data_IF_745569444217
#
_entry.id   IF_745569444217
#
_cell.length_a   1.000
_cell.length_b   1.000
_cell.length_c   1.000
_cell.angle_alpha   90.00
_cell.angle_beta   90.00
_cell.angle_gamma   90.00
#
_symmetry.space_group_name_H-M   'P 1'
#
loop_
_entity.id
_entity.type
_entity.pdbx_description
1 polymer ?
#
# COMPACT_ATOMS: atom_id res chain seq x y z
N UNK A 1 -47.25 -9.32 17.56
CA UNK A 1 -46.64 -10.84 16.73
C UNK A 1 -45.15 -10.60 16.63
N UNK A 2 -44.38 -11.44 17.77
CA UNK A 2 -43.46 -11.89 17.66
C UNK A 2 -42.48 -12.19 16.44
N UNK A 3 -41.41 -11.22 15.96
CA UNK A 3 -40.54 -12.03 14.63
C UNK A 3 -39.45 -12.99 15.61
N UNK A 4 -39.56 -14.13 14.83
CA UNK A 4 -38.93 -15.42 15.46
C UNK A 4 -39.13 -16.75 13.80
N UNK A 5 -38.10 -16.43 12.60
CA UNK A 5 -37.80 -17.67 12.47
C UNK A 5 -37.52 -17.13 10.78
N UNK A 6 -36.08 -16.92 10.32
CA UNK A 6 -35.78 -16.41 9.27
C UNK A 6 -34.16 -17.10 9.17
N UNK A 7 -33.89 -17.99 9.81
CA UNK A 7 -32.24 -18.32 9.55
C UNK A 7 -32.23 -20.25 9.65
N UNK A 8 -32.04 -21.13 9.05
CA UNK A 8 -31.85 -22.28 9.48
C UNK A 8 -30.54 -22.19 10.15
N UNK A 9 -30.00 -22.70 11.50
CA UNK A 9 -29.17 -23.36 11.66
C UNK A 9 -28.45 -24.14 11.18
N UNK A 10 -26.81 -23.90 10.88
CA UNK A 10 -26.32 -25.05 9.94
C UNK A 10 -26.09 -26.73 11.09
N UNK A 11 -26.59 -27.52 10.62
CA UNK A 11 -26.32 -28.97 11.19
C UNK A 11 -25.60 -29.03 12.84
N UNK A 12 -25.75 -29.47 13.27
CA UNK A 12 -24.94 -29.47 14.94
C UNK A 12 -23.76 -30.13 15.07
N UNK A 13 -23.86 -31.44 13.73
CA UNK A 13 -22.40 -32.20 13.93
C UNK A 13 -21.28 -31.30 13.57
N UNK A 14 -21.59 -30.50 12.40
CA UNK A 14 -20.26 -29.61 12.07
C UNK A 14 -19.59 -28.68 12.96
N UNK A 15 -20.96 -27.82 14.23
CA UNK A 15 -20.15 -26.88 14.89
C UNK A 15 -19.50 -27.49 15.74
N UNK A 16 -19.54 -28.43 16.55
CA UNK A 16 -18.65 -29.30 17.39
C UNK A 16 -17.18 -29.16 16.94
N UNK A 17 -16.82 -29.81 15.49
CA UNK A 17 -16.11 -30.11 14.99
C UNK A 17 -15.15 -28.70 14.75
N UNK A 18 -15.75 -27.86 14.42
CA UNK A 18 -15.30 -26.69 14.33
C UNK A 18 -15.03 -25.93 15.47
N UNK A 19 -15.14 -25.45 16.35
CA UNK A 19 -15.23 -25.10 17.99
C UNK A 19 -13.98 -26.15 18.16
N UNK A 20 -13.94 -27.41 18.19
CA UNK A 20 -13.06 -28.33 18.68
C UNK A 20 -11.73 -27.90 17.78
N UNK A 21 -11.52 -27.47 16.75
CA UNK A 21 -10.35 -27.50 15.57
C UNK A 21 -10.20 -25.85 15.86
N UNK A 22 -11.06 -24.53 16.41
CA UNK A 22 -10.66 -23.40 16.75
C UNK A 22 -10.20 -23.35 18.08
N UNK A 23 -10.72 -24.57 19.24
CA UNK A 23 -9.52 -24.37 20.45
C UNK A 23 -8.34 -24.74 20.25
N UNK A 24 -7.87 -26.16 18.85
CA UNK A 24 -7.06 -25.92 18.71
C UNK A 24 -6.10 -25.19 17.83
N UNK A 25 -6.33 -24.62 17.34
CA UNK A 25 -5.23 -23.05 16.79
C UNK A 25 -5.36 -21.92 17.71
N UNK A 26 -5.75 -22.08 18.99
CA UNK A 26 -5.93 -21.05 19.56
C UNK A 26 -4.90 -21.73 20.48
N UNK A 27 -4.44 -22.60 21.26
CA UNK A 27 -3.76 -23.37 22.03
C UNK A 27 -2.38 -23.71 21.35
N UNK A 28 -1.99 -23.63 20.18
CA UNK A 28 -1.08 -23.89 19.41
C UNK A 28 -0.68 -22.64 19.28
N UNK A 29 -1.51 -21.40 18.25
CA UNK A 29 -0.98 -19.90 18.62
C UNK A 29 -0.70 -19.58 19.82
N UNK A 30 -0.70 -20.18 20.98
CA UNK A 30 -0.27 -19.66 22.14
C UNK A 30 0.98 -19.82 22.41
N UNK A 31 1.13 -20.91 22.42
CA UNK A 31 2.22 -21.71 22.50
C UNK A 31 3.63 -21.99 21.36
N UNK A 32 3.44 -21.28 20.16
CA UNK A 32 3.94 -20.73 19.10
C UNK A 32 4.68 -19.17 19.75
N UNK A 33 3.93 -18.67 19.96
CA UNK A 33 3.90 -17.00 20.90
C UNK A 33 4.81 -17.41 22.05
N UNK A 34 4.83 -17.81 22.59
CA UNK A 34 5.78 -18.43 24.40
C UNK A 34 6.61 -18.57 23.45
N UNK A 35 7.03 -19.70 22.52
CA UNK A 35 8.63 -20.21 22.35
C UNK A 35 9.30 -19.05 20.82
N UNK A 36 8.60 -18.24 20.17
CA UNK A 36 9.08 -17.22 20.06
C UNK A 36 9.66 -15.96 20.33
N UNK A 37 8.86 -15.63 21.59
CA UNK A 37 9.05 -14.57 22.58
C UNK A 37 10.25 -15.24 22.96
N UNK A 38 10.20 -15.93 24.10
CA UNK A 38 11.18 -16.83 24.26
C UNK A 38 12.52 -16.68 23.53
N UNK A 39 12.86 -17.30 22.41
CA UNK A 39 14.00 -17.32 22.01
C UNK A 39 14.09 -16.04 21.61
N UNK A 40 13.49 -14.96 20.89
CA UNK A 40 14.32 -13.56 20.53
C UNK A 40 14.27 -13.19 22.05
N UNK A 41 13.43 -12.79 22.95
CA UNK A 41 14.54 -12.70 24.59
C UNK A 41 15.20 -13.24 25.06
N UNK A 42 15.44 -14.47 24.76
CA UNK A 42 16.85 -15.03 25.04
C UNK A 42 17.97 -14.20 23.97
N UNK A 43 18.06 -14.48 22.68
CA UNK A 43 18.81 -13.40 21.99
C UNK A 43 19.51 -12.11 22.40
N UNK A 44 18.12 -11.54 22.66
CA UNK A 44 18.19 -10.00 23.25
C UNK A 44 18.83 -9.83 24.66
N UNK A 45 18.90 -11.03 25.65
CA UNK A 45 19.41 -10.82 26.73
C UNK A 45 20.71 -11.39 26.33
N UNK A 46 21.23 -11.77 25.70
CA UNK A 46 22.34 -12.52 25.61
C UNK A 46 23.14 -11.45 24.97
N UNK A 47 22.40 -10.24 23.99
CA UNK A 47 23.36 -8.97 23.21
C UNK A 47 23.14 -8.01 24.44
N UNK A 48 22.75 -8.17 25.74
CA UNK A 48 22.36 -7.05 26.48
C UNK A 48 23.51 -7.06 27.54
N UNK A 49 24.14 -8.70 27.70
CA UNK A 49 25.11 -8.89 28.34
C UNK A 49 26.67 -9.14 27.34
N UNK A 50 26.47 -9.45 26.20
CA UNK A 50 28.08 -8.91 25.52
C UNK A 50 27.36 -7.76 25.49
N UNK A 51 27.23 -6.58 25.67
CA UNK A 51 27.04 -4.63 25.82
C UNK A 51 27.13 -4.59 26.86
N UNK A 52 27.88 -5.35 27.95
CA UNK A 52 28.07 -4.75 29.30
C UNK A 52 26.75 -4.47 30.04
N UNK A 53 25.26 -4.61 29.60
CA UNK A 53 24.60 -4.38 30.58
C UNK A 53 23.63 -5.34 31.21
N UNK A 54 24.35 -6.30 31.86
CA UNK A 54 24.03 -7.13 32.80
C UNK A 54 22.55 -7.40 33.30
N UNK A 55 22.74 -6.26 34.32
CA UNK A 55 21.37 -5.58 35.24
C UNK A 55 20.17 -5.68 34.51
N UNK A 56 20.79 -5.39 33.16
CA UNK A 56 19.38 -4.53 32.33
C UNK A 56 18.70 -6.46 31.55
N UNK A 57 19.26 -7.10 31.38
CA UNK A 57 19.54 -8.18 31.24
C UNK A 57 18.37 -9.42 32.11
N UNK A 58 18.73 -9.20 33.28
CA UNK A 58 18.12 -9.88 34.33
C UNK A 58 16.76 -8.90 35.03
N UNK A 59 16.73 -8.08 34.37
CA UNK A 59 15.09 -7.50 34.47
C UNK A 59 14.32 -7.57 33.63
N UNK A 60 14.69 -8.24 32.34
CA UNK A 60 13.65 -8.69 30.90
C UNK A 60 12.74 -9.07 31.16
N UNK A 61 11.52 -9.00 30.69
CA UNK A 61 10.18 -9.96 31.02
C UNK A 61 10.92 -11.35 30.10
N UNK A 62 10.08 -11.90 30.25
CA UNK A 62 9.76 -13.57 29.88
C UNK A 62 11.24 -14.22 30.12
N UNK A 63 11.92 -14.03 30.25
CA UNK A 63 13.36 -14.82 30.45
C UNK A 63 13.98 -14.70 32.00
N UNK A 64 13.58 -13.45 32.42
CA UNK A 64 14.13 -13.72 34.27
C UNK A 64 12.55 -13.32 35.11
N UNK A 65 12.40 -14.37 36.25
CA UNK A 65 11.80 -14.59 37.29
C UNK A 65 11.95 -13.03 38.29
N UNK A 66 12.68 -11.98 37.96
CA UNK A 66 13.03 -10.95 38.64
C UNK A 66 11.79 -9.84 38.14
N UNK A 67 11.45 -9.60 39.48
CA UNK A 67 10.19 -8.48 39.25
C UNK A 67 11.12 -7.15 39.84
N UNK A 68 10.80 -6.03 38.60
CA UNK A 68 11.26 -4.72 39.42
C UNK A 68 10.30 -4.21 40.45
N UNK A 69 10.92 -4.25 41.53
CA UNK A 69 10.74 -4.09 42.63
C UNK A 69 9.80 -2.69 42.22
N UNK A 70 8.65 -2.14 42.73
CA UNK A 70 7.59 -0.86 42.62
C UNK A 70 8.47 0.08 43.35
N UNK A 71 8.29 1.04 42.55
CA UNK A 71 9.36 2.46 42.96
C UNK A 71 11.40 2.31 43.05
N UNK A 72 11.62 1.99 42.31
CA UNK A 72 13.11 1.98 41.64
C UNK A 72 12.71 3.33 40.59
N UNK A 73 13.29 3.63 40.64
CA UNK A 73 13.63 4.84 39.52
C UNK A 73 13.93 4.14 37.87
N UNK A 74 13.04 4.23 37.32
CA UNK A 74 12.99 3.62 35.52
C UNK A 74 14.41 4.58 34.91
N UNK A 75 15.51 3.77 34.66
CA UNK A 75 16.31 4.36 33.57
C UNK A 75 15.66 4.59 32.54
N UNK A 76 16.34 5.20 31.64
CA UNK A 76 16.50 5.52 30.67
C UNK A 76 16.09 4.42 29.68
N UNK A 77 17.24 3.70 29.62
CA UNK A 77 17.78 2.35 29.38
C UNK A 77 16.75 1.29 29.93
N UNK A 78 16.21 0.98 30.93
CA UNK A 78 15.43 0.18 31.26
C UNK A 78 14.22 -0.02 30.16
N UNK A 79 13.72 1.68 30.21
CA UNK A 79 12.40 2.00 29.29
C UNK A 79 12.80 1.60 28.10
N UNK A 80 14.21 2.05 27.38
CA UNK A 80 14.06 1.33 25.96
C UNK A 80 14.26 -0.30 25.95
N UNK A 81 14.87 -0.75 26.83
CA UNK A 81 14.72 -2.09 27.00
C UNK A 81 13.29 -2.70 26.91
N UNK A 82 12.56 -1.83 27.72
CA UNK A 82 11.25 -2.66 27.43
C UNK A 82 10.13 -2.40 26.33
N UNK A 83 10.65 -1.24 26.09
CA UNK A 83 10.09 -1.02 25.02
C UNK A 83 10.68 -1.54 23.17
N UNK A 84 11.87 -2.27 23.42
CA UNK A 84 12.08 -3.33 22.48
C UNK A 84 11.14 -4.45 22.36
N UNK A 85 11.64 -5.32 23.89
CA UNK A 85 10.56 -6.38 24.34
C UNK A 85 9.06 -6.11 23.93
N UNK A 86 8.54 -4.66 24.02
CA UNK A 86 6.97 -4.86 24.01
C UNK A 86 7.05 -5.11 21.94
N UNK A 87 7.84 -4.65 21.41
CA UNK A 87 8.46 -4.72 19.85
C UNK A 87 8.45 -5.97 19.53
N UNK A 88 9.16 -6.34 19.94
CA UNK A 88 9.23 -8.23 19.73
C UNK A 88 8.16 -9.19 20.30
N UNK A 89 7.23 -8.60 21.29
CA UNK A 89 5.89 -9.33 21.17
C UNK A 89 5.50 -8.74 20.92
N UNK A 90 5.03 -7.82 19.66
CA UNK A 90 4.29 -7.77 18.54
C UNK A 90 4.64 -8.41 17.60
N UNK A 91 6.17 -8.07 17.31
CA UNK A 91 6.47 -9.06 15.89
C UNK A 91 6.17 -10.60 15.82
N UNK A 92 6.22 -11.33 17.12
CA UNK A 92 5.89 -12.62 17.52
C UNK A 92 4.18 -13.19 17.29
N UNK A 93 3.71 -11.91 17.98
CA UNK A 93 1.94 -12.20 17.43
C UNK A 93 1.56 -12.29 16.04
N UNK A 94 2.20 -10.90 15.47
CA UNK A 94 1.70 -10.40 13.79
C UNK A 94 2.11 -11.72 12.88
N UNK A 95 3.32 -12.47 13.42
CA UNK A 95 3.74 -13.76 13.06
C UNK A 95 3.12 -14.83 12.96
N UNK A 96 2.81 -15.19 14.55
CA UNK A 96 2.19 -16.36 14.99
C UNK A 96 0.49 -16.06 14.22
N UNK A 97 0.07 -14.81 13.75
CA UNK A 97 -1.17 -14.56 13.65
C UNK A 97 -1.40 -15.04 12.45
N UNK A 98 -0.50 -14.74 11.31
CA UNK A 98 -0.06 -14.79 9.94
C UNK A 98 0.33 -16.15 9.90
N UNK A 99 0.79 -17.34 10.30
CA UNK A 99 0.79 -18.78 10.09
C UNK A 99 -0.31 -19.32 10.66
N UNK A 100 -0.86 -19.23 11.80
CA UNK A 100 -2.30 -19.75 12.01
C UNK A 100 -3.06 -19.32 11.26
N UNK A 101 -2.89 -18.39 10.19
CA UNK A 101 -4.31 -18.27 9.28
C UNK A 101 -3.75 -19.01 8.23
N UNK A 102 -2.65 -19.11 7.80
CA UNK A 102 -1.90 -20.08 6.49
C UNK A 102 -2.24 -21.51 6.73
N UNK A 103 -2.42 -21.70 8.04
CA UNK A 103 -2.82 -23.04 8.53
C UNK A 103 -4.15 -23.84 8.78
N UNK A 104 -4.65 -22.75 9.29
CA UNK A 104 -6.54 -22.46 8.73
C UNK A 104 -6.50 -22.55 7.42
N UNK A 105 -6.15 -21.78 6.34
CA UNK A 105 -6.39 -22.11 5.04
C UNK A 105 -6.63 -23.35 4.29
N UNK A 106 -4.95 -23.66 5.12
CA UNK A 106 -4.62 -25.40 3.78
C UNK A 106 -5.47 -26.24 4.60
N UNK A 107 -6.13 -26.57 5.56
CA UNK A 107 -6.89 -27.20 6.51
C UNK A 107 -8.35 -27.27 6.60
N UNK A 108 -8.68 -26.09 6.28
CA UNK A 108 -10.14 -25.94 5.93
C UNK A 108 -10.58 -25.15 5.00
N UNK A 109 -9.35 -24.51 3.88
CA UNK A 109 -10.07 -24.20 2.75
C UNK A 109 -10.20 -22.72 2.73
N UNK A 110 -10.49 -22.36 1.28
CA UNK A 110 -10.26 -20.41 1.42
C UNK A 110 -10.82 -19.75 1.75
N UNK A 111 -12.30 -20.30 2.44
CA UNK A 111 -13.12 -19.64 3.63
C UNK A 111 -13.14 -19.67 4.79
N UNK A 112 -11.80 -20.10 5.30
CA UNK A 112 -11.60 -20.65 6.68
C UNK A 112 -11.66 -19.43 7.64
N UNK A 113 -10.82 -18.17 6.79
CA UNK A 113 -10.39 -16.91 7.77
C UNK A 113 -11.34 -15.91 7.53
N UNK A 114 -11.93 -15.20 8.71
CA UNK A 114 -12.85 -14.26 8.51
C UNK A 114 -12.32 -12.94 8.29
N UNK A 115 -12.97 -12.37 6.96
CA UNK A 115 -12.93 -10.89 6.82
C UNK A 115 -11.76 -11.05 5.30
N UNK A 116 -11.48 -12.17 4.69
CA UNK A 116 -10.96 -12.56 3.75
C UNK A 116 -12.17 -12.91 2.67
N UNK A 117 -11.28 -12.62 1.17
CA UNK A 117 -12.13 -12.79 0.15
C UNK A 117 -13.47 -14.46 0.45
N UNK A 118 -12.58 -15.70 0.14
CA UNK A 118 -13.12 -16.88 0.09
C UNK A 118 -14.60 -17.24 1.00
N UNK A 119 -13.82 -16.18 2.47
CA UNK A 119 -15.35 -16.76 3.53
C UNK A 119 -16.39 -15.61 2.73
N UNK A 120 -16.41 -13.73 2.30
CA UNK A 120 -17.33 -13.51 1.90
C UNK A 120 -17.82 -14.03 0.96
N UNK A 121 -17.31 -14.76 -0.11
CA UNK A 121 -18.16 -15.29 -1.14
C UNK A 121 -18.97 -16.34 -1.10
N UNK A 122 -18.32 -17.14 -0.36
CA UNK A 122 -18.86 -18.15 0.79
C UNK A 122 -20.12 -17.77 1.53
N UNK A 123 -20.21 -16.79 1.97
CA UNK A 123 -21.52 -16.02 2.32
C UNK A 123 -22.61 -15.86 1.59
N UNK A 124 -22.05 -14.60 0.33
CA UNK A 124 -23.08 -14.42 -0.40
C UNK A 124 -23.65 -15.41 -1.35
N UNK A 125 -23.06 -16.83 -1.75
CA UNK A 125 -23.27 -17.36 -2.19
C UNK A 125 -24.70 -18.46 -1.68
N UNK A 126 -24.28 -18.87 -0.30
CA UNK A 126 -25.28 -19.33 0.68
C UNK A 126 -26.00 -18.15 0.69
N UNK A 127 -25.90 -17.04 1.12
CA UNK A 127 -27.22 -16.03 0.63
C UNK A 127 -28.12 -15.92 -0.64
N UNK A 128 -27.56 -16.82 -1.57
CA UNK A 128 -28.23 -16.93 -2.56
C UNK A 128 -27.93 -15.81 -3.91
N UNK A 129 -26.85 -15.32 -3.24
CA UNK A 129 -26.14 -14.07 -4.54
C UNK A 129 -25.84 -15.08 -5.62
N UNK A 130 -26.18 -14.36 -7.14
CA UNK A 130 -25.91 -15.21 -7.89
C UNK A 130 -23.85 -14.20 -8.04
N UNK A 131 -22.79 -15.37 -9.07
CA UNK A 131 -21.67 -14.75 -9.19
C UNK A 131 -21.51 -13.36 -10.33
N UNK A 132 -22.82 -13.52 -11.20
CA UNK A 132 -22.70 -11.99 -11.46
C UNK A 132 -23.10 -11.34 -11.53
N UNK A 133 -23.68 -11.00 -10.38
CA UNK A 133 -24.60 -9.97 -9.87
C UNK A 133 -23.20 -10.17 -8.32
N UNK A 134 -22.52 -10.07 -8.33
CA UNK A 134 -21.10 -10.21 -7.31
C UNK A 134 -20.89 -9.37 -7.83
N UNK A 135 -19.87 -10.12 -9.15
CA UNK A 135 -19.04 -9.50 -9.82
C UNK A 135 -19.49 -7.82 -10.72
N UNK A 136 -21.09 -7.49 -10.62
CA UNK A 136 -21.63 -6.16 -11.05
C UNK A 136 -21.47 -5.29 -10.00
N UNK A 137 -21.66 -5.73 -8.56
CA UNK A 137 -21.51 -5.22 -7.57
C UNK A 137 -19.84 -4.88 -7.31
N UNK A 138 -19.05 -5.41 -7.52
CA UNK A 138 -17.86 -5.29 -6.97
C UNK A 138 -16.77 -4.55 -7.96
N UNK A 139 -17.36 -4.10 -9.36
CA UNK A 139 -16.66 -3.19 -10.30
C UNK A 139 -17.81 -1.90 -9.88
N UNK A 140 -18.33 -1.56 -9.26
CA UNK A 140 -18.92 -0.76 -8.71
C UNK A 140 -18.31 0.13 -7.40
N UNK A 141 -17.65 -1.03 -6.33
CA UNK A 141 -17.05 -0.98 -5.18
C UNK A 141 -16.02 0.14 -4.90
N UNK A 142 -15.97 1.27 -4.73
CA UNK A 142 -14.61 2.29 -4.64
C UNK A 142 -14.23 2.41 -2.57
N UNK A 143 -12.67 2.12 -2.74
CA UNK A 143 -12.32 2.49 -1.37
C UNK A 143 -11.10 3.07 -1.38
N UNK A 144 -11.05 4.39 -0.70
CA UNK A 144 -10.14 4.99 -0.63
C UNK A 144 -9.52 5.30 1.01
N UNK A 145 -8.68 5.01 1.21
CA UNK A 145 -7.59 4.45 2.67
C UNK A 145 -6.86 6.41 2.26
N UNK A 146 -7.37 7.06 3.91
CA UNK A 146 -6.43 8.57 3.46
C UNK A 146 -5.38 8.26 4.65
N UNK A 147 -4.36 8.99 4.10
CA UNK A 147 -2.90 8.57 4.94
C UNK A 147 -2.91 9.80 5.77
N UNK A 148 -2.94 9.25 6.78
CA UNK A 148 -2.95 10.63 7.88
C UNK A 148 -1.43 10.33 8.77
N UNK A 149 -0.45 11.92 9.14
CA UNK A 149 0.58 11.91 10.42
C UNK A 149 0.04 11.03 11.12
N UNK A 150 0.96 10.51 11.58
CA UNK A 150 0.12 9.72 13.43
C UNK A 150 0.94 10.45 14.37
N UNK A 151 0.51 11.05 15.21
CA UNK A 151 0.89 12.69 16.09
C UNK A 151 1.90 11.99 17.01
N UNK A 152 1.76 10.93 17.61
CA UNK A 152 2.75 9.93 18.97
C UNK A 152 3.89 8.58 18.65
N UNK A 153 3.82 8.21 17.14
CA UNK A 153 4.12 7.05 17.15
C UNK A 153 5.46 7.70 15.63
N UNK A 154 5.73 8.77 15.58
CA UNK A 154 7.32 8.46 14.71
C UNK A 154 7.76 7.55 15.38
N UNK A 155 7.92 6.43 15.02
CA UNK A 155 9.00 5.13 14.65
C UNK A 155 10.28 5.57 13.54
N UNK A 156 11.51 5.66 14.06
CA UNK A 156 12.14 6.31 13.30
C UNK A 156 12.25 5.23 11.93
N UNK A 157 12.43 5.67 10.41
CA UNK A 157 12.35 4.74 9.57
C UNK A 157 13.40 3.69 9.49
N UNK A 158 14.55 3.88 9.89
CA UNK A 158 15.72 2.88 10.10
C UNK A 158 14.95 1.99 11.15
N UNK A 159 14.44 2.62 12.17
CA UNK A 159 13.60 1.35 13.38
C UNK A 159 12.62 0.34 13.21
N UNK A 160 12.08 1.00 11.79
CA UNK A 160 10.59 0.07 11.14
C UNK A 160 11.69 -0.72 10.71
N UNK A 161 12.94 -0.39 9.45
CA UNK A 161 13.20 -1.36 8.84
C UNK A 161 14.10 -2.69 9.80
N UNK A 162 14.62 -1.94 10.79
CA UNK A 162 14.98 -3.11 12.01
C UNK A 162 14.11 -4.30 12.37
N UNK A 163 12.65 -3.29 12.61
CA UNK A 163 11.64 -4.58 13.09
C UNK A 163 11.24 -5.63 11.81
N UNK A 164 11.07 -4.79 10.42
CA UNK A 164 11.13 -5.63 9.59
C UNK A 164 11.78 -6.73 9.03
N UNK A 165 13.13 -6.56 9.69
CA UNK A 165 14.46 -7.55 9.13
C UNK A 165 14.25 -8.58 10.16
N UNK A 166 14.22 -8.02 11.32
CA UNK A 166 13.31 -9.10 12.50
C UNK A 166 12.50 -9.93 12.33
N UNK A 167 11.50 -9.41 11.81
CA UNK A 167 10.15 -10.31 11.26
C UNK A 167 10.55 -11.22 9.96
N UNK A 168 11.13 -10.81 9.29
CA UNK A 168 11.90 -11.86 8.08
C UNK A 168 12.55 -12.32 8.59
N UNK A 169 13.57 -12.42 9.48
CA UNK A 169 14.32 -13.58 9.81
C UNK A 169 13.61 -14.29 10.56
N UNK A 170 12.47 -13.88 11.42
CA UNK A 170 11.87 -14.85 12.70
C UNK A 170 11.49 -16.15 11.42
N UNK A 171 10.38 -15.17 10.23
CA UNK A 171 9.56 -16.31 9.20
C UNK A 171 10.58 -16.92 8.57
N UNK A 172 11.86 -16.46 8.46
CA UNK A 172 12.96 -17.35 7.76
C UNK A 172 13.53 -18.55 8.52
N UNK A 173 14.00 -18.16 10.01
CA UNK A 173 13.74 -19.36 11.35
C UNK A 173 13.05 -20.68 10.58
N UNK A 174 11.73 -19.74 10.57
CA UNK A 174 10.35 -21.05 10.46
C UNK A 174 10.54 -22.47 9.47
N UNK A 175 11.52 -22.13 8.43
CA UNK A 175 11.92 -23.16 7.45
C UNK A 175 12.40 -24.34 7.87
N UNK A 176 11.58 -25.74 8.08
CA UNK A 176 11.61 -26.60 8.18
C UNK A 176 13.28 -27.47 8.08
N UNK A 177 13.30 -27.17 6.47
CA UNK A 177 14.75 -27.35 5.79
C UNK A 177 15.99 -26.91 6.13
N UNK A 178 16.09 -26.38 6.97
CA UNK A 178 17.36 -25.34 7.71
C UNK A 178 18.57 -26.55 8.80
N UNK A 179 19.55 -26.32 7.98
CA UNK A 179 20.67 -27.13 8.84
C UNK A 179 21.23 -26.88 10.21
N UNK A 180 21.66 -27.30 11.03
CA UNK A 180 21.30 -26.62 12.64
C UNK A 180 22.42 -25.59 12.56
N UNK A 181 23.40 -25.38 11.02
CA UNK A 181 24.11 -24.61 10.91
C UNK A 181 23.75 -23.45 10.45
N UNK A 182 22.87 -23.05 9.70
CA UNK A 182 22.05 -22.30 9.04
C UNK A 182 21.20 -21.69 10.11
N UNK A 183 20.54 -22.48 10.58
CA UNK A 183 19.39 -22.29 11.81
C UNK A 183 20.05 -21.11 12.95
N UNK A 184 21.35 -21.60 13.17
CA UNK A 184 22.89 -20.52 14.01
C UNK A 184 23.03 -19.43 13.13
N UNK A 185 23.18 -19.33 11.81
CA UNK A 185 23.41 -18.43 10.73
C UNK A 185 22.67 -17.40 11.50
N UNK A 186 21.13 -17.45 11.01
CA UNK A 186 19.93 -16.45 10.90
C UNK A 186 19.91 -16.73 12.70
N UNK A 187 20.06 -17.22 13.70
CA UNK A 187 20.02 -16.71 14.83
C UNK A 187 21.28 -15.47 15.31
N UNK A 188 22.67 -15.72 14.42
CA UNK A 188 23.14 -14.70 14.63
C UNK A 188 22.79 -13.74 13.81
N UNK A 189 22.45 -13.61 13.22
CA UNK A 189 21.89 -12.39 12.29
C UNK A 189 20.83 -11.65 12.89
N UNK A 190 19.75 -12.65 13.90
CA UNK A 190 18.73 -11.63 14.58
C UNK A 190 19.41 -10.93 16.32
N UNK A 191 20.74 -11.29 16.32
CA UNK A 191 21.54 -10.68 17.37
C UNK A 191 21.92 -9.53 17.34
N UNK A 192 22.51 -9.46 15.72
CA UNK A 192 23.11 -8.08 15.32
C UNK A 192 21.98 -7.14 14.84
N UNK A 193 20.86 -7.75 14.27
CA UNK A 193 19.77 -6.69 14.12
C UNK A 193 19.28 -6.29 15.56
N UNK A 194 19.15 -6.94 16.59
CA UNK A 194 18.75 -6.44 17.88
C UNK A 194 19.83 -5.77 18.52
N UNK A 195 21.24 -6.26 18.23
CA UNK A 195 22.36 -4.69 18.85
C UNK A 195 22.12 -3.84 17.96
N UNK A 196 21.59 -3.63 16.95
CA UNK A 196 21.59 -2.04 16.37
C UNK A 196 20.20 -1.53 16.64
N UNK A 197 18.98 -2.29 17.22
CA UNK A 197 18.01 -1.98 17.76
C UNK A 197 18.19 -1.21 19.16
N UNK A 198 19.36 -1.81 20.10
CA UNK A 198 19.70 -1.59 21.38
C UNK A 198 20.53 -0.56 21.06
N UNK A 199 21.46 -0.25 20.14
CA UNK A 199 22.49 0.78 20.06
C UNK A 199 21.73 2.22 19.36
N UNK A 200 20.51 1.88 18.32
CA UNK A 200 20.01 2.98 18.10
C UNK A 200 19.13 3.73 18.78
N UNK A 201 18.21 3.25 19.21
CA UNK A 201 17.39 3.59 20.29
C UNK A 201 16.11 3.94 19.33
N UNK A 202 14.83 3.34 20.15
CA UNK A 202 13.33 3.68 19.37
C UNK A 202 12.94 5.37 19.61
N UNK A 203 12.90 5.86 20.52
CA UNK A 203 12.50 7.29 21.31
C UNK A 203 13.10 8.11 20.09
N UNK A 204 12.13 8.97 19.49
CA UNK A 204 12.48 10.08 18.95
C UNK A 204 12.75 11.50 20.50
N UNK A 205 14.02 12.05 20.35
CA UNK A 205 14.45 12.85 21.12
C UNK A 205 13.42 14.98 20.68
N UNK A 206 12.82 14.62 19.40
CA UNK A 206 12.15 15.70 19.15
C UNK A 206 11.33 15.19 18.06
N UNK A 207 10.13 16.37 17.61
CA UNK A 207 9.23 15.59 17.04
C UNK A 207 9.50 15.71 15.60
N UNK A 208 9.16 14.81 14.42
CA UNK A 208 9.50 14.83 13.14
C UNK A 208 9.14 16.45 12.49
N UNK A 209 10.03 16.94 12.04
CA UNK A 209 9.64 17.24 10.60
C UNK A 209 8.42 17.20 9.85
N UNK A 210 7.69 18.10 9.03
CA UNK A 210 6.89 17.33 7.91
C UNK A 210 7.40 17.03 6.68
N UNK A 211 8.82 17.64 6.44
CA UNK A 211 9.40 16.71 5.04
C UNK A 211 9.75 14.74 6.17
N UNK A 212 10.04 14.91 7.00
CA UNK A 212 10.20 13.53 7.41
C UNK A 212 8.95 12.62 7.12
N UNK A 213 7.60 13.14 7.65
CA UNK A 213 6.01 12.91 7.62
C UNK A 213 5.97 12.44 6.05
N UNK A 214 5.77 13.27 5.35
CA UNK A 214 5.78 13.17 3.87
C UNK A 214 6.47 11.93 3.25
N UNK A 215 7.91 11.90 3.57
CA UNK A 215 8.87 10.92 3.46
C UNK A 215 8.28 9.36 3.43
N UNK A 216 7.87 9.43 4.72
CA UNK A 216 7.45 8.34 5.26
C UNK A 216 5.94 7.61 4.55
N UNK A 217 5.39 8.55 4.57
CA UNK A 217 4.12 8.37 3.76
C UNK A 217 4.21 7.73 1.59
N UNK A 218 5.63 8.85 1.51
CA UNK A 218 5.47 8.30 0.33
C UNK A 218 6.33 7.12 -0.56
N UNK A 219 7.14 6.52 0.88
CA UNK A 219 7.60 5.18 1.18
C UNK A 219 6.57 4.38 0.97
N UNK A 220 5.48 4.44 1.91
CA UNK A 220 4.30 3.15 1.65
C UNK A 220 3.25 3.15 0.29
N UNK A 221 2.87 4.45 -0.46
CA UNK A 221 2.82 4.55 -1.78
C UNK A 221 3.39 4.15 -2.94
N UNK A 222 5.46 4.43 -2.50
CA UNK A 222 5.84 3.64 -3.72
C UNK A 222 6.34 2.08 -3.97
N UNK A 223 7.01 1.97 -2.55
CA UNK A 223 7.17 0.74 -1.89
C UNK A 223 6.62 -0.40 -1.50
N UNK A 224 5.34 0.18 -0.96
CA UNK A 224 4.30 -1.05 -0.48
C UNK A 224 3.16 -1.32 -1.15
N UNK A 225 2.52 -0.18 -1.02
CA UNK A 225 1.02 -0.22 -1.61
C UNK A 225 1.10 -1.02 -3.21
N UNK A 226 2.14 -0.27 -4.22
CA UNK A 226 1.89 -1.26 -5.31
C UNK A 226 2.36 -2.84 -5.16
N UNK A 227 2.59 -3.07 -4.39
CA UNK A 227 3.03 -4.69 -4.11
C UNK A 227 1.26 -5.32 -3.68
N UNK A 228 0.83 -4.38 -2.50
CA UNK A 228 0.14 -5.01 -1.74
C UNK A 228 -1.33 -5.28 -2.29
N UNK A 229 -1.54 -4.02 -3.69
CA UNK A 229 -2.66 -3.78 -4.58
C UNK A 229 -2.95 -5.27 -5.37
N UNK A 230 -1.27 -5.78 -5.83
CA UNK A 230 -0.97 -6.96 -6.78
C UNK A 230 -1.63 -7.93 -5.97
N UNK A 231 -0.84 -8.21 -4.77
CA UNK A 231 -1.24 -9.52 -3.88
C UNK A 231 -2.84 -9.77 -3.85
N UNK A 232 -3.52 -8.59 -3.34
CA UNK A 232 -4.96 -8.32 -2.91
C UNK A 232 -5.90 -8.74 -3.90
N UNK A 233 -5.40 -8.07 -5.42
CA UNK A 233 -6.03 -8.66 -6.54
C UNK A 233 -5.76 -10.44 -7.03
N UNK A 234 -4.57 -10.53 -6.55
CA UNK A 234 -4.45 -12.14 -6.85
C UNK A 234 -4.98 -13.28 -6.08
N UNK A 235 -5.35 -12.58 -4.71
CA UNK A 235 -6.39 -13.44 -4.00
C UNK A 235 -7.62 -13.36 -3.73
N UNK A 236 -8.13 -12.12 -4.65
CA UNK A 236 -9.58 -12.03 -4.66
C UNK A 236 -9.77 -13.14 -6.17
N UNK A 237 -9.04 -13.07 -7.20
CA UNK A 237 -9.23 -13.87 -8.17
C UNK A 237 -8.96 -15.64 -7.72
N UNK A 238 -7.99 -15.87 -6.83
CA UNK A 238 -7.89 -17.58 -6.25
C UNK A 238 -9.17 -17.50 -5.31
N UNK A 239 -9.70 -16.37 -4.74
CA UNK A 239 -10.81 -16.80 -3.87
C UNK A 239 -12.25 -16.85 -4.69
N UNK A 240 -11.98 -15.77 -5.79
CA UNK A 240 -13.41 -16.30 -7.06
C UNK A 240 -12.78 -17.88 -7.60
N UNK A 241 -12.39 -18.08 -7.89
CA UNK A 241 -11.68 -19.60 -8.85
C UNK A 241 -11.85 -20.44 -7.97
N UNK A 242 -11.75 -20.70 -6.77
CA UNK A 242 -11.78 -21.54 -5.69
C UNK A 242 -13.48 -21.77 -5.28
N UNK A 243 -14.10 -20.54 -5.47
CA UNK A 243 -15.17 -20.64 -5.17
C UNK A 243 -16.48 -21.42 -6.29
N UNK A 244 -15.63 -21.81 -7.33
CA UNK A 244 -16.37 -22.48 -8.76
C UNK A 244 -16.98 -21.33 -9.58
N UNK A 245 -16.65 -19.77 -8.85
CA UNK A 245 -17.31 -18.73 -10.03
C UNK A 245 -16.35 -18.80 -11.19
N UNK A 246 -17.18 -18.03 -12.56
CA UNK A 246 -16.38 -18.14 -14.00
C UNK A 246 -15.43 -17.32 -13.66
N UNK A 247 -14.31 -17.18 -14.19
CA UNK A 247 -12.87 -16.15 -14.06
C UNK A 247 -13.52 -15.18 -15.06
N UNK A 248 -14.04 -15.41 -15.89
CA UNK A 248 -14.61 -14.49 -17.39
C UNK A 248 -15.34 -13.43 -16.29
N UNK A 249 -16.18 -13.59 -15.40
CA UNK A 249 -16.84 -12.50 -15.05
C UNK A 249 -16.06 -11.43 -14.25
N UNK A 250 -14.93 -11.60 -14.00
CA UNK A 250 -13.92 -10.87 -13.05
C UNK A 250 -12.46 -10.24 -13.98
N UNK A 251 -12.31 -10.65 -14.89
CA UNK A 251 -11.06 -11.10 -15.48
C UNK A 251 -10.67 -9.66 -16.60
N UNK A 252 -11.46 -9.06 -16.41
CA UNK A 252 -11.11 -7.23 -17.01
C UNK A 252 -10.81 -6.63 -15.74
N UNK A 253 -9.58 -5.97 -15.71
CA UNK A 253 -9.02 -4.99 -14.37
C UNK A 253 -10.14 -4.22 -13.50
N UNK A 254 -10.62 -3.94 -14.58
CA UNK A 254 -12.38 -2.85 -14.61
C UNK A 254 -13.21 -3.40 -13.39
N UNK A 255 -13.12 -4.97 -13.86
CA UNK A 255 -14.21 -5.70 -13.17
C UNK A 255 -13.75 -5.97 -11.41
N UNK A 256 -12.60 -5.27 -11.38
CA UNK A 256 -12.18 -5.65 -9.81
C UNK A 256 -12.77 -3.82 -9.12
N UNK A 257 -12.85 -4.14 -7.41
CA UNK A 257 -13.06 -2.96 -6.61
C UNK A 257 -11.91 -2.11 -7.02
N UNK A 258 -12.58 -0.83 -7.43
CA UNK A 258 -11.43 0.54 -7.16
C UNK A 258 -10.69 0.76 -6.06
N UNK A 259 -9.75 0.69 -6.25
CA UNK A 259 -9.18 1.13 -5.05
C UNK A 259 -8.67 2.60 -5.22
N UNK A 260 -8.28 3.82 -4.18
CA UNK A 260 -7.79 5.08 -4.35
C UNK A 260 -6.76 5.47 -3.20
N UNK A 261 -6.08 5.97 -3.12
CA UNK A 261 -5.80 6.25 -1.96
C UNK A 261 -5.17 7.84 -1.87
N UNK A 262 -5.73 8.50 -0.35
CA UNK A 262 -5.38 9.57 -0.19
C UNK A 262 -5.00 10.69 0.64
N UNK A 263 -4.48 11.14 0.65
CA UNK A 263 -3.32 11.84 2.12
C UNK A 263 -3.86 12.90 2.40
N UNK A 264 -3.56 13.57 4.16
CA UNK A 264 -3.85 14.56 4.67
C UNK A 264 -2.09 15.57 4.66
N UNK A 265 -1.17 14.68 4.75
CA UNK A 265 0.19 15.42 4.69
C UNK A 265 0.64 16.05 3.73
N UNK A 266 0.86 17.16 4.48
CA UNK A 266 1.42 17.94 3.37
C UNK A 266 0.12 18.91 2.94
N UNK A 267 -1.26 18.60 3.40
CA UNK A 267 -2.28 19.24 2.54
C UNK A 267 -3.35 19.68 4.10
N UNK A 268 -3.35 19.16 4.93
CA UNK A 268 -3.95 19.75 6.37
C UNK A 268 -3.35 20.55 7.06
N UNK A 269 -3.81 21.92 6.86
CA UNK A 269 -3.40 23.13 7.90
C UNK A 269 -4.19 23.16 8.88
N UNK A 270 -5.07 22.84 9.44
CA UNK A 270 -5.85 22.95 10.28
C UNK A 270 -5.49 22.61 11.87
N UNK A 271 -4.62 24.02 12.31
CA UNK A 271 -4.01 23.62 13.59
C UNK A 271 -2.37 23.69 13.37
N UNK A 272 -2.03 22.95 12.15
CA UNK A 272 -0.60 22.97 11.87
C UNK A 272 0.02 24.07 10.89
N UNK A 273 0.67 25.46 11.58
CA UNK A 273 1.04 26.57 10.92
C UNK A 273 2.17 26.34 10.24
N UNK A 274 2.96 25.24 9.82
CA UNK A 274 4.48 24.68 9.06
C UNK A 274 3.64 23.79 8.14
N UNK A 275 2.26 24.03 7.44
CA UNK A 275 2.10 23.36 6.16
C UNK A 275 1.25 24.51 5.46
N UNK A 276 2.44 25.09 5.00
CA UNK A 276 2.36 26.74 3.18
C UNK A 276 1.52 26.11 2.73
N UNK A 277 1.42 27.00 1.57
CA UNK A 277 1.11 26.76 0.29
C UNK A 277 2.73 25.86 -0.79
N UNK A 278 3.43 26.68 -0.06
CA UNK A 278 5.12 25.74 -0.60
C UNK A 278 5.30 24.55 -0.40
N UNK A 279 4.98 24.08 1.30
CA UNK A 279 4.31 22.92 1.76
C UNK A 279 3.78 21.96 0.64
N UNK A 280 2.31 22.76 0.42
CA UNK A 280 1.51 21.93 -0.57
C UNK A 280 1.90 21.50 -1.80
N UNK A 281 2.88 22.74 -2.79
CA UNK A 281 2.97 22.69 -3.17
C UNK A 281 4.47 21.88 -3.97
N UNK A 282 4.98 21.63 -3.22
CA UNK A 282 6.57 20.50 -2.93
C UNK A 282 5.47 19.08 -2.90
N UNK A 283 4.75 19.12 -2.00
CA UNK A 283 4.20 17.38 -1.39
C UNK A 283 3.34 17.11 -2.99
N UNK A 284 2.50 18.14 -3.88
CA UNK A 284 2.15 18.05 -5.28
C UNK A 284 2.73 17.08 -6.27
N UNK A 285 4.35 17.69 -6.25
CA UNK A 285 5.20 17.48 -6.95
C UNK A 285 6.15 16.48 -6.81
N UNK A 286 6.22 16.01 -5.32
CA UNK A 286 6.59 14.76 -4.89
C UNK A 286 6.26 13.73 -5.24
N UNK A 287 5.12 13.93 -4.93
CA UNK A 287 3.54 12.77 -5.37
C UNK A 287 3.66 12.22 -6.72
N UNK A 288 3.72 13.40 -7.74
CA UNK A 288 3.36 13.27 -9.21
C UNK A 288 4.83 12.46 -9.79
N UNK A 289 6.12 12.77 -9.47
CA UNK A 289 7.15 12.67 -9.53
C UNK A 289 7.19 11.56 -9.37
N UNK A 290 7.01 10.41 -8.05
CA UNK A 290 7.55 9.17 -7.31
C UNK A 290 6.44 8.58 -8.21
N UNK A 291 4.94 8.95 -8.86
CA UNK A 291 4.27 8.26 -9.28
C UNK A 291 5.04 8.22 -10.75
N UNK A 292 5.39 8.76 -11.29
CA UNK A 292 6.02 8.31 -12.54
C UNK A 292 6.84 7.97 -12.45
N UNK A 293 7.67 7.77 -11.35
CA UNK A 293 9.09 6.80 -11.26
C UNK A 293 8.49 5.14 -10.84
N UNK A 294 7.49 5.02 -10.31
CA UNK A 294 7.03 4.10 -9.99
C UNK A 294 6.42 3.14 -11.41
N UNK A 295 5.54 3.84 -12.03
CA UNK A 295 5.45 3.80 -13.39
C UNK A 295 6.49 3.60 -14.30
N UNK A 296 7.28 3.52 -14.43
CA UNK A 296 8.76 3.88 -15.26
C UNK A 296 9.31 2.47 -15.00
N UNK A 297 9.29 2.11 -13.78
CA UNK A 297 9.75 1.03 -13.00
C UNK A 297 8.99 0.02 -13.66
N UNK A 298 8.42 0.04 -13.57
CA UNK A 298 7.03 -1.33 -13.92
C UNK A 298 7.01 -1.60 -15.81
N UNK A 299 6.92 -0.39 -16.66
CA UNK A 299 6.91 -0.34 -18.01
C UNK A 299 8.17 -1.08 -18.79
N UNK A 300 9.51 -0.23 -18.14
CA UNK A 300 10.86 -1.36 -18.04
C UNK A 300 10.97 -2.28 -18.22
N UNK A 301 10.50 -2.88 -17.28
CA UNK A 301 9.91 -4.78 -17.14
C UNK A 301 9.35 -5.28 -18.52
N UNK A 302 8.64 -4.62 -19.06
CA UNK A 302 7.47 -5.19 -19.92
C UNK A 302 7.76 -5.73 -21.31
N UNK A 303 9.18 -4.53 -21.36
CA UNK A 303 9.45 -5.42 -23.04
C UNK A 303 10.29 -7.05 -23.24
N UNK A 304 10.65 -6.94 -21.65
CA UNK A 304 11.79 -8.21 -21.72
C UNK A 304 10.85 -9.13 -21.49
N UNK A 305 9.60 -9.14 -20.88
CA UNK A 305 8.74 -10.27 -20.72
C UNK A 305 7.68 -10.53 -21.77
N UNK A 306 7.75 -9.58 -23.28
CA UNK A 306 6.56 -9.59 -24.01
C UNK A 306 7.31 -9.70 -25.35
N UNK A 307 8.64 -11.06 -25.26
CA UNK A 307 8.99 -11.05 -26.24
C UNK A 307 8.34 -12.60 -27.32
N UNK A 308 7.18 -12.41 -27.19
CA UNK A 308 6.32 -12.78 -28.55
C UNK A 308 6.66 -12.66 -30.19
N UNK A 309 6.89 -13.88 -30.57
CA UNK A 309 7.57 -13.31 -31.98
C UNK A 309 6.30 -13.62 -32.93
N UNK A 310 6.21 -12.59 -34.12
CA UNK A 310 5.29 -12.63 -34.92
C UNK A 310 5.39 -14.03 -36.49
N UNK A 311 6.68 -14.82 -35.98
CA UNK A 311 6.45 -16.06 -36.77
C UNK A 311 5.63 -16.70 -36.41
N UNK A 312 5.26 -16.82 -35.06
CA UNK A 312 4.61 -17.77 -34.76
C UNK A 312 3.42 -17.43 -34.55
N UNK A 313 2.84 -16.31 -34.25
CA UNK A 313 1.81 -15.76 -34.01
C UNK A 313 1.74 -14.56 -34.45
N UNK A 314 0.72 -14.33 -35.53
CA UNK A 314 0.76 -12.71 -36.19
C UNK A 314 0.17 -12.14 -35.45
N UNK A 315 0.85 -10.54 -35.50
CA UNK A 315 -0.02 -9.90 -34.29
C UNK A 315 -0.82 -8.96 -34.72
N UNK A 316 -1.61 -8.65 -34.45
CA UNK A 316 -3.04 -8.21 -34.49
C UNK A 316 -2.57 -6.54 -35.20
N UNK A 317 -3.72 -6.37 -36.71
CA UNK A 317 -3.29 -5.01 -37.25
C UNK A 317 -3.64 -4.08 -36.41
N UNK A 318 -4.21 -3.47 -35.49
CA UNK A 318 -4.01 -2.49 -34.74
C UNK A 318 -3.50 -2.25 -33.96
N UNK A 319 -2.41 -3.21 -33.33
CA UNK A 319 -0.98 -3.35 -32.63
C UNK A 319 0.00 -2.76 -33.32
N UNK A 320 0.32 -3.61 -34.94
CA UNK A 320 0.85 -2.99 -35.76
C UNK A 320 1.47 -1.48 -36.46
N UNK A 321 -0.42 -1.40 -36.37
CA UNK A 321 -0.74 0.38 -36.91
C UNK A 321 0.27 0.75 -35.75
N UNK A 322 -0.48 1.00 -34.31
CA UNK A 322 0.19 1.73 -33.66
C UNK A 322 1.33 1.83 -33.28
N UNK A 323 2.26 1.14 -33.83
CA UNK A 323 3.51 1.33 -33.41
C UNK A 323 4.22 1.76 -34.62
N UNK A 324 3.66 1.37 -35.72
CA UNK A 324 3.93 2.51 -37.22
C UNK A 324 4.22 3.84 -36.97
N UNK A 325 2.71 4.08 -36.55
CA UNK A 325 2.27 5.65 -36.37
C UNK A 325 3.36 6.22 -35.27
N UNK A 326 3.37 5.79 -34.00
CA UNK A 326 4.44 6.45 -33.06
C UNK A 326 5.64 6.41 -33.36
N UNK A 327 6.32 5.15 -33.95
CA UNK A 327 7.89 5.16 -34.43
C UNK A 327 8.39 6.51 -35.15
N UNK A 328 7.35 6.89 -35.72
CA UNK A 328 7.81 7.90 -36.73
C UNK A 328 7.78 9.97 -35.54
N UNK A 329 7.27 9.25 -34.68
CA UNK A 329 7.50 10.58 -33.64
C UNK A 329 8.67 10.81 -32.72
N UNK A 330 9.36 9.68 -32.38
CA UNK A 330 10.81 9.00 -32.04
C UNK A 330 11.97 9.76 -32.69
N UNK A 331 13.18 10.02 -31.50
CA UNK A 331 14.18 10.48 -32.01
C UNK A 331 14.89 9.50 -33.11
N UNK A 332 15.60 9.52 -34.38
CA UNK A 332 16.47 8.35 -35.25
C UNK A 332 17.21 7.30 -34.78
N UNK A 333 17.62 7.86 -33.20
CA UNK A 333 18.62 6.90 -32.53
C UNK A 333 17.51 6.07 -31.81
N UNK A 334 16.43 6.53 -31.14
CA UNK A 334 15.24 4.86 -30.64
C UNK A 334 14.77 4.91 -31.68
N UNK A 335 14.12 5.23 -33.18
CA UNK A 335 13.42 4.57 -34.03
C UNK A 335 14.56 3.28 -34.92
N UNK A 336 15.68 3.40 -34.92
CA UNK A 336 16.10 2.54 -35.19
C UNK A 336 16.10 0.92 -34.36
N UNK A 337 16.73 1.94 -33.11
CA UNK A 337 16.65 0.45 -31.81
C UNK A 337 14.96 -0.28 -31.57
N UNK A 338 14.27 0.70 -32.05
CA UNK A 338 12.55 -0.45 -31.90
C UNK A 338 12.82 -0.62 -33.19
N UNK A 339 12.80 -0.40 -34.36
CA UNK A 339 13.19 -0.99 -35.44
C UNK A 339 13.52 -2.45 -35.81
N UNK A 340 14.49 -2.76 -34.82
CA UNK A 340 15.50 -4.09 -35.11
C UNK A 340 14.16 -5.17 -33.94
N UNK A 341 13.13 -4.68 -33.17
CA UNK A 341 12.58 -5.71 -32.47
C UNK A 341 11.31 -6.27 -33.37
N UNK A 342 11.22 -5.69 -34.83
CA UNK A 342 9.95 -6.07 -36.00
C UNK A 342 9.34 -7.23 -35.79
N UNK A 343 10.28 -8.26 -35.77
CA UNK A 343 10.04 -9.87 -35.38
C UNK A 343 9.20 -10.07 -34.31
N UNK A 344 9.46 -9.01 -32.81
CA UNK A 344 8.44 -9.07 -31.80
C UNK A 344 8.08 -7.83 -31.52
N UNK A 345 6.65 -7.90 -32.00
CA UNK A 345 5.83 -6.50 -32.26
C UNK A 345 5.16 -6.25 -30.83
N UNK A 346 4.90 -7.40 -29.81
CA UNK A 346 4.72 -6.72 -28.55
C UNK A 346 5.83 -6.07 -27.90
N UNK A 347 7.14 -6.97 -27.77
CA UNK A 347 8.07 -6.10 -27.04
C UNK A 347 8.43 -4.95 -27.64
N UNK A 348 8.56 -4.92 -29.27
CA UNK A 348 8.70 -3.38 -29.49
C UNK A 348 7.40 -2.53 -29.22
N UNK A 349 5.96 -2.45 -29.22
CA UNK A 349 5.15 -1.81 -28.75
C UNK A 349 5.46 -1.45 -27.61
N UNK A 350 6.05 -2.20 -26.63
CA UNK A 350 6.27 -1.99 -25.20
C UNK A 350 7.60 -1.05 -24.47
N UNK A 351 8.62 -1.23 -25.85
CA UNK A 351 10.00 -0.35 -25.63
C UNK A 351 9.68 1.04 -26.14
N UNK A 352 7.98 1.25 -27.31
CA UNK A 352 7.68 2.32 -27.61
C UNK A 352 7.37 3.59 -26.17
N UNK A 353 6.06 2.39 -25.36
CA UNK A 353 5.73 2.96 -24.59
C UNK A 353 7.33 3.66 -23.28
N UNK A 354 7.98 2.80 -23.18
CA UNK A 354 9.04 3.00 -22.33
C UNK A 354 9.44 4.26 -23.01
N UNK A 355 10.38 4.09 -24.05
CA UNK A 355 10.82 5.39 -24.78
C UNK A 355 9.52 6.89 -24.44
N UNK A 356 8.47 6.88 -24.55
CA UNK A 356 7.25 8.01 -24.40
C UNK A 356 7.47 8.43 -23.09
N UNK A 357 7.50 7.45 -22.17
CA UNK A 357 7.27 7.94 -20.92
C UNK A 357 8.49 7.92 -20.31
N UNK A 358 9.79 7.75 -20.86
CA UNK A 358 10.94 7.88 -19.56
C UNK A 358 11.23 9.60 -19.98
N UNK A 359 11.38 10.20 -18.82
CA UNK A 359 11.74 11.45 -18.53
C UNK A 359 13.48 11.49 -18.69
N UNK A 360 14.15 12.50 -18.70
CA UNK A 360 15.39 12.88 -18.44
C UNK A 360 15.72 12.92 -16.80
N UNK A 361 16.24 11.30 -16.34
CA UNK A 361 16.70 11.87 -14.64
C UNK A 361 17.78 12.61 -15.21
N UNK A 362 18.07 13.21 -14.25
CA UNK A 362 19.16 13.86 -14.47
C UNK A 362 20.30 13.38 -13.36
N UNK A 363 21.49 13.76 -13.49
CA UNK A 363 22.42 13.42 -12.89
C UNK A 363 22.66 13.68 -10.96
N UNK A 364 21.81 13.88 -11.17
CA UNK A 364 21.67 14.34 -9.51
C UNK A 364 20.24 13.29 -8.66
N UNK A 365 19.63 12.39 -9.67
CA UNK A 365 18.60 11.75 -9.00
C UNK A 365 17.05 12.34 -9.46
N UNK A 366 17.06 13.74 -10.09
CA UNK A 366 15.76 14.39 -9.93
C UNK A 366 15.52 13.92 -11.13
N UNK A 367 13.81 13.98 -11.10
CA UNK A 367 13.61 13.54 -12.35
C UNK A 367 12.90 14.83 -12.91
N UNK A 368 13.76 15.85 -13.72
CA UNK A 368 13.41 16.55 -14.47
C UNK A 368 12.36 16.70 -15.22
N UNK A 369 11.23 16.35 -14.94
CA UNK A 369 10.20 15.94 -16.00
C UNK A 369 9.95 17.66 -16.86
N UNK A 370 10.92 17.99 -17.29
CA UNK A 370 10.83 18.61 -18.72
C UNK A 370 9.26 18.89 -19.20
N UNK A 371 8.76 19.82 -18.66
CA UNK A 371 7.90 20.26 -20.25
C UNK A 371 7.25 19.88 -21.06
N UNK A 372 8.28 19.15 -21.25
CA UNK A 372 8.50 19.00 -22.61
C UNK A 372 8.07 17.69 -23.19
N UNK A 373 7.60 16.65 -22.11
CA UNK A 373 6.80 15.50 -22.58
C UNK A 373 5.66 15.15 -22.15
N UNK A 374 4.95 16.17 -21.33
CA UNK A 374 3.53 16.51 -21.34
C UNK A 374 2.42 16.24 -22.79
N UNK A 375 3.45 16.61 -23.93
CA UNK A 375 3.28 15.46 -25.33
C UNK A 375 2.51 14.49 -25.78
N UNK A 376 2.91 13.18 -25.25
CA UNK A 376 2.51 11.97 -25.67
C UNK A 376 1.52 11.30 -24.56
N UNK A 377 2.08 11.54 -23.38
CA UNK A 377 0.70 10.99 -22.50
C UNK A 377 0.14 11.79 -21.75
N UNK A 378 -0.58 12.99 -21.62
CA UNK A 378 -1.42 14.49 -21.15
C UNK A 378 -2.17 13.69 -19.98
N UNK A 379 -2.49 12.35 -19.80
CA UNK A 379 -3.04 11.90 -18.95
C UNK A 379 -2.80 10.48 -18.57
N UNK A 380 -3.22 9.93 -17.29
CA UNK A 380 -2.81 8.20 -16.80
C UNK A 380 -3.76 7.57 -18.20
N UNK A 381 -5.28 7.75 -17.85
CA UNK A 381 -6.22 7.31 -18.96
C UNK A 381 -5.41 7.01 -20.52
N UNK A 382 -4.74 8.36 -21.05
CA UNK A 382 -4.31 8.06 -22.30
C UNK A 382 -3.19 6.60 -22.13
N UNK A 383 -2.41 6.38 -21.29
CA UNK A 383 -1.48 5.35 -21.34
C UNK A 383 -2.61 3.90 -20.34
N UNK A 384 -3.02 3.93 -19.98
CA UNK A 384 -4.44 2.81 -19.90
C UNK A 384 -4.77 2.45 -21.23
N UNK A 385 -5.13 3.43 -22.28
CA UNK A 385 -5.61 3.37 -23.32
C UNK A 385 -4.69 2.24 -24.20
N UNK A 386 -3.67 2.50 -24.39
CA UNK A 386 -2.42 1.91 -25.09
C UNK A 386 -2.15 0.68 -24.47
N UNK A 387 -2.21 0.39 -23.13
CA UNK A 387 -2.24 -0.78 -22.42
C UNK A 387 -3.00 -1.75 -22.48
N UNK A 388 -4.64 -1.21 -22.82
CA UNK A 388 -6.05 -1.86 -22.64
C UNK A 388 -5.85 -2.46 -24.62
N UNK A 389 -5.02 -1.71 -25.24
CA UNK A 389 -4.80 -2.15 -26.67
C UNK A 389 -3.79 -3.28 -26.95
N UNK A 390 -2.34 -3.18 -25.77
CA UNK A 390 -1.46 -4.37 -25.77
C UNK A 390 -2.50 -5.56 -24.62
N UNK A 391 -2.81 -5.19 -24.05
CA UNK A 391 -3.58 -6.28 -23.12
C UNK A 391 -4.54 -7.40 -24.52
N UNK A 392 -5.71 -6.79 -25.21
CA UNK A 392 -6.74 -6.97 -26.13
C UNK A 392 -5.37 -7.56 -27.19
N UNK A 393 -4.43 -7.33 -28.13
CA UNK A 393 -3.50 -7.67 -28.71
C UNK A 393 -3.04 -9.25 -28.39
N UNK A 394 -2.67 -8.91 -26.81
CA UNK A 394 -2.06 -10.52 -26.46
C UNK A 394 -3.67 -11.57 -26.44
N UNK A 395 -4.68 -10.89 -26.04
CA UNK A 395 -6.01 -12.05 -25.89
C UNK A 395 -6.18 -12.41 -27.26
N UNK A 396 -6.22 -11.65 -28.27
CA UNK A 396 -6.54 -12.18 -29.82
C UNK A 396 -5.47 -12.79 -30.44
N UNK A 397 -4.46 -13.33 -29.81
CA UNK A 397 -3.58 -13.69 -29.90
C UNK A 397 -3.14 -15.00 -28.70
N UNK A 398 -4.15 -15.83 -28.27
CA UNK A 398 -4.42 -16.43 -26.88
C UNK A 398 -3.54 -16.25 -26.25
N UNK A 399 -2.74 -15.69 -25.85
CA UNK A 399 -1.86 -15.26 -24.79
C UNK A 399 -2.48 -14.29 -23.53
N UNK A 400 -3.75 -15.08 -23.69
CA UNK A 400 -4.93 -13.92 -22.40
C UNK A 400 -3.68 -14.31 -20.60
N UNK A 401 -3.04 -15.60 -20.64
CA UNK A 401 -2.24 -15.74 -19.38
C UNK A 401 -1.13 -14.28 -19.14
N UNK A 402 -0.48 -14.07 -20.75
CA UNK A 402 0.30 -13.10 -20.82
C UNK A 402 -0.15 -11.84 -20.42
N UNK A 403 -1.23 -11.37 -20.62
CA UNK A 403 -1.95 -10.34 -20.70
C UNK A 403 -2.51 -10.55 -19.15
N UNK A 404 -3.09 -10.79 -18.22
CA UNK A 404 -3.18 -11.35 -17.00
C UNK A 404 -1.86 -11.19 -15.93
N UNK A 405 -0.68 -11.32 -16.25
CA UNK A 405 0.28 -11.69 -15.31
C UNK A 405 1.34 -10.48 -15.60
N UNK A 406 1.33 -9.87 -17.07
CA UNK A 406 2.52 -8.97 -17.16
C UNK A 406 1.51 -7.21 -17.12
N UNK A 407 0.65 -7.28 -17.98
CA UNK A 407 -0.22 -6.16 -18.63
C UNK A 407 -1.37 -5.65 -17.61
N UNK A 408 -1.76 -6.29 -16.90
CA UNK A 408 -3.07 -6.00 -16.33
C UNK A 408 -2.74 -5.41 -14.38
N UNK A 409 -1.25 -6.00 -14.11
CA UNK A 409 -0.81 -5.12 -13.24
C UNK A 409 -0.30 -3.92 -13.12
N UNK A 410 -0.25 -3.43 -14.45
CA UNK A 410 0.21 -2.18 -14.79
C UNK A 410 -1.09 -1.56 -14.90
N UNK A 411 -2.15 -1.77 -15.41
CA UNK A 411 -3.23 -1.18 -16.17
C UNK A 411 -3.99 -0.80 -14.84
N UNK A 412 -4.07 -1.78 -13.52
CA UNK A 412 -4.15 -2.12 -12.34
C UNK A 412 -3.40 -0.65 -11.49
N UNK A 413 -2.34 -0.69 -11.36
CA UNK A 413 -1.42 0.63 -11.19
C UNK A 413 -2.05 1.42 -11.48
N UNK A 414 -2.10 1.64 -12.78
CA UNK A 414 -2.37 3.26 -13.23
C UNK A 414 -4.04 3.77 -12.62
N UNK A 415 -4.66 2.45 -12.22
CA UNK A 415 -6.10 2.75 -12.37
C UNK A 415 -6.43 3.35 -10.75
N UNK A 416 -5.01 3.25 -9.80
CA UNK A 416 -5.23 2.90 -8.17
C UNK A 416 -4.09 3.92 -7.94
N UNK A 417 -3.19 4.13 -8.78
CA UNK A 417 -2.18 5.53 -8.84
C UNK A 417 -2.01 6.95 -9.52
N UNK A 418 -2.78 6.48 -10.55
CA UNK A 418 -2.44 7.35 -11.88
C UNK A 418 -1.33 7.98 -11.67
N UNK A 419 -1.01 9.11 -12.28
CA UNK A 419 0.08 9.83 -12.57
C UNK A 419 0.55 11.18 -11.14
N UNK A 420 -0.35 10.76 -9.95
CA UNK A 420 -0.55 10.75 -8.81
C UNK A 420 0.14 10.61 -7.50
N UNK A 421 -0.08 9.20 -7.17
CA UNK A 421 -0.10 8.22 -6.65
C UNK A 421 -1.17 8.57 -5.74
N UNK A 422 -1.27 9.43 -5.03
CA UNK A 422 -2.43 9.89 -3.88
C UNK A 422 -3.09 11.32 -3.99
N UNK A 423 -4.02 11.38 -3.66
CA UNK A 423 -4.98 12.77 -3.54
C UNK A 423 -5.02 13.50 -2.25
N UNK A 424 -4.31 14.71 -2.64
CA UNK A 424 -3.63 15.45 -1.26
C UNK A 424 -5.02 16.44 -0.89
N UNK A 425 -5.92 15.74 0.35
CA UNK A 425 -6.71 16.77 0.66
C UNK A 425 -6.25 17.49 1.41
N UNK A 426 -7.41 19.12 0.77
CA UNK A 426 -6.47 20.36 1.35
C UNK A 426 -7.98 20.73 2.45
N UNK A 427 -7.52 20.77 3.83
CA UNK A 427 -8.06 20.83 5.22
C UNK A 427 -7.64 22.43 5.46
N UNK A 428 -8.79 22.99 5.92
CA UNK A 428 -8.44 24.61 6.83
C UNK A 428 -9.35 24.92 7.45
N UNK A 429 -9.83 25.71 8.87
CA UNK A 429 -10.68 25.77 9.38
C UNK A 429 -11.24 26.95 8.79
N UNK A 430 -12.79 27.26 8.88
CA UNK A 430 -14.09 27.88 8.76
C UNK A 430 -13.64 28.77 9.26
N UNK A 431 -12.45 29.71 10.03
CA UNK A 431 -12.20 30.98 10.86
C UNK A 431 -11.24 31.76 9.65
N UNK A 432 -10.81 30.74 8.95
CA UNK A 432 -9.20 31.47 8.50
C UNK A 432 -10.23 32.06 6.62
N UNK A 433 -11.12 31.02 6.01
CA UNK A 433 -12.30 31.50 4.96
C UNK A 433 -12.84 32.84 5.75
N UNK A 434 -13.47 32.66 6.69
CA UNK A 434 -14.25 33.87 7.52
C UNK A 434 -13.03 35.12 7.01
N UNK A 435 -12.03 35.02 8.15
CA UNK A 435 -11.19 35.97 7.87
C UNK A 435 -10.53 36.34 6.51
N UNK A 436 -10.24 36.03 5.60
CA UNK A 436 -10.31 35.86 4.31
C UNK A 436 -11.21 36.91 3.53
N UNK A 437 -12.37 36.23 3.57
CA UNK A 437 -13.79 36.69 3.04
C UNK A 437 -14.24 38.29 3.72
N UNK A 438 -13.84 38.69 4.50
CA UNK A 438 -13.64 40.00 5.51
C UNK A 438 -12.98 40.95 5.09
N UNK A 439 -11.53 40.43 4.55
CA UNK A 439 -10.76 41.21 3.86
C UNK A 439 -10.86 41.67 2.58
N UNK A 440 -11.51 40.67 1.90
CA UNK A 440 -11.76 41.17 0.28
C UNK A 440 -13.14 41.49 0.11
N UNK A 441 -13.95 41.88 1.31
CA UNK A 441 -15.07 42.53 0.90
C UNK A 441 -15.01 44.16 1.44
N UNK A 442 -14.08 43.71 2.54
CA UNK A 442 -13.31 45.55 3.06
C UNK A 442 -12.73 46.10 1.77
N UNK A 443 -11.33 45.15 0.87
CA UNK A 443 -11.18 46.09 0.33
C UNK A 443 -11.96 45.68 -1.32
N UNK A 444 -12.94 45.51 -1.51
CA UNK A 444 -14.12 45.87 -2.30
C UNK A 444 -14.87 46.62 -2.00
N UNK A 445 -14.95 47.62 -1.09
CA UNK A 445 -15.57 48.62 -0.51
C UNK A 445 -17.24 48.03 -0.32
N UNK A 446 -17.21 46.99 -0.46
CA UNK A 446 -18.60 46.44 0.36
C UNK A 446 -18.82 45.79 1.74
N UNK A 447 -18.14 46.37 2.41
CA UNK A 447 -18.39 46.61 4.31
C UNK A 447 -17.16 47.77 4.54
N UNK A 448 -17.67 48.52 5.00
CA UNK A 448 -16.88 49.58 6.10
C UNK A 448 -16.25 49.26 7.18
N UNK A 449 -14.91 49.71 8.18
CA UNK A 449 -14.64 49.65 9.08
C UNK A 449 -15.50 49.56 10.46
N UNK A 450 -17.14 50.29 9.96
CA UNK A 450 -17.70 50.52 11.11
C UNK A 450 -18.56 49.34 11.33
N UNK A 451 -18.72 48.84 10.20
CA UNK A 451 -19.99 47.58 9.90
C UNK A 451 -19.42 45.96 10.43
N UNK A 452 -20.71 45.31 10.45
CA UNK A 452 -20.34 43.87 11.10
C UNK A 452 -19.68 42.99 10.24
N UNK A 453 -18.72 42.40 10.91
CA UNK A 453 -17.87 41.64 10.35
C UNK A 453 -18.71 40.60 9.38
N UNK A 454 -18.67 39.99 8.20
CA UNK A 454 -19.12 39.07 7.39
C UNK A 454 -19.41 37.96 8.01
N UNK A 455 -18.93 37.52 9.32
CA UNK A 455 -19.72 36.03 10.71
C UNK A 455 -20.33 36.95 11.06
N UNK A 456 -20.81 38.16 11.24
CA UNK A 456 -21.94 38.44 12.09
C UNK A 456 -23.23 39.20 11.39
N UNK A 457 -23.29 38.59 9.86
CA UNK A 457 -24.04 39.18 8.77
C UNK A 457 -25.61 37.64 9.31
N UNK A 458 -26.27 37.58 8.90
CA UNK A 458 -27.39 36.94 8.80
C UNK A 458 -26.96 35.78 7.95
N UNK A 459 -27.65 34.61 8.11
CA UNK A 459 -27.13 33.31 7.23
C UNK A 459 -27.50 33.67 5.87
N UNK A 460 -28.64 34.39 5.61
CA UNK A 460 -29.47 34.73 4.63
C UNK A 460 -28.84 35.92 3.64
N UNK A 461 -28.70 36.89 4.47
CA UNK A 461 -27.49 37.98 4.01
C UNK A 461 -25.97 37.46 3.04
N UNK A 462 -25.46 36.39 4.11
CA UNK A 462 -24.38 35.75 3.74
C UNK A 462 -23.90 34.93 2.61
N UNK A 463 -25.59 33.97 2.30
CA UNK A 463 -25.88 32.73 1.08
C UNK A 463 -26.09 34.28 -0.33
N UNK A 464 -26.69 35.38 0.34
CA UNK A 464 -27.75 35.90 -0.83
C UNK A 464 -26.14 36.62 -1.57
N UNK A 465 -25.15 37.20 -0.67
CA UNK A 465 -23.90 37.54 -1.39
C UNK A 465 -23.14 36.16 -2.35
N UNK A 466 -23.11 35.18 -1.20
CA UNK A 466 -22.19 34.22 -1.85
C UNK A 466 -22.69 33.81 -3.67
N UNK A 467 -24.15 33.51 -3.20
CA UNK A 467 -24.46 33.08 -4.71
C UNK A 467 -24.83 34.36 -6.05
N UNK A 468 -24.53 35.86 -5.25
CA UNK A 468 -24.47 36.48 -6.61
C UNK A 468 -23.53 36.34 -7.11
N UNK A 469 -22.43 36.60 -6.04
CA UNK A 469 -20.72 36.38 -6.74
C UNK A 469 -20.50 34.86 -7.17
N UNK A 470 -21.20 34.08 -7.07
CA UNK A 470 -20.73 32.72 -7.62
C UNK A 470 -21.75 32.27 -9.02
N UNK A 471 -22.44 33.54 -9.21
CA UNK A 471 -23.28 33.46 -10.65
C UNK A 471 -22.51 34.71 -11.55
N UNK A 472 -21.89 35.65 -11.01
CA UNK A 472 -21.06 36.41 -11.77
C UNK A 472 -19.74 36.20 -12.54
#
# INVERSE_FOLDING_TARGET
>A
MPADDLFPLPELSNARNVRERNTGYLKDGFAKIEADLRFLMTCFAEVLDDAGESLLARCLPWVSDSKIERGKILTERLCQAYSIAFQLLNIVEENTAAQIRRQREAEVGVAAEHGLWGYHFKKLRTAGISPQKIATILSRIVVEPVLTAHPTEAKRSVVLQHHRQLYLLLVQRENRMWTPLEQKTIRDEIKVELERLWRTGEIYLHKPEISAERQGILYYLREVFPQVVSKLDHRLRQAWSEMGFSPSLIDEPQALPSIKFGTWVGGDRDGHPFVTEKTTEETLRELRTNALLVLQQLLRTLPQKLSLSRHWQPAPHALSTMVNKRIRHLKPEAQSQIRELTEEPWRQFAQLLVEELSGKISEEGQVSLTTARAATFPSALDLEKDLTLLRQSLIEADAARIALADVDPIIRHLRVFGFHLAALDIRQNSKFHDIALNQLLRKAGLISDQELHFTEWSEESRLELLNRELLS
#
